data_IF_347287968017
#
_entry.id   IF_347287968017
#
_cell.length_a   1.000
_cell.length_b   1.000
_cell.length_c   1.000
_cell.angle_alpha   90.00
_cell.angle_beta   90.00
_cell.angle_gamma   90.00
#
_symmetry.space_group_name_H-M   'P 1'
#
loop_
_entity.id
_entity.type
_entity.pdbx_description
1 polymer ?
#
# COMPACT_ATOMS: atom_id res chain seq x y z
N UNK A 1 28.26 -3.67 -7.40
CA UNK A 1 27.83 -4.07 -8.32
C UNK A 1 28.04 -3.51 -9.43
N UNK A 2 28.99 -4.42 -10.29
CA UNK A 2 28.87 -3.84 -11.66
C UNK A 2 28.40 -3.26 -12.59
N UNK A 3 28.54 -2.72 -13.71
CA UNK A 3 27.59 -2.37 -14.86
C UNK A 3 26.95 -3.26 -15.32
N UNK A 4 27.70 -4.17 -15.74
CA UNK A 4 27.39 -5.46 -16.65
C UNK A 4 25.95 -6.38 -15.72
N UNK A 5 26.51 -6.25 -14.70
CA UNK A 5 25.69 -7.17 -13.49
C UNK A 5 24.08 -5.82 -13.32
N UNK A 6 24.26 -4.76 -13.54
CA UNK A 6 22.89 -3.75 -13.03
C UNK A 6 21.95 -4.01 -14.49
N UNK A 7 22.82 -4.20 -15.93
CA UNK A 7 21.58 -4.73 -17.36
C UNK A 7 21.10 -5.65 -17.03
N UNK A 8 22.07 -6.52 -16.33
CA UNK A 8 21.33 -8.11 -16.52
C UNK A 8 20.30 -8.41 -15.90
N UNK A 9 20.02 -7.36 -14.64
CA UNK A 9 19.06 -7.24 -13.46
C UNK A 9 17.88 -6.10 -14.25
N UNK A 10 18.29 -5.21 -14.88
CA UNK A 10 17.20 -4.52 -15.61
C UNK A 10 16.67 -5.32 -16.35
N UNK A 11 17.24 -5.62 -17.27
CA UNK A 11 16.50 -6.87 -18.68
C UNK A 11 15.70 -7.89 -17.99
N UNK A 12 16.48 -8.54 -17.51
CA UNK A 12 15.74 -9.46 -16.57
C UNK A 12 14.08 -8.91 -16.02
N UNK A 13 13.98 -7.63 -15.28
CA UNK A 13 13.26 -7.19 -14.74
C UNK A 13 12.34 -6.39 -15.85
N UNK A 14 12.44 -6.02 -17.09
CA UNK A 14 11.76 -5.89 -18.02
C UNK A 14 10.95 -6.85 -19.05
N UNK A 15 11.43 -7.99 -18.98
CA UNK A 15 11.06 -9.22 -19.30
C UNK A 15 9.72 -9.54 -18.52
N UNK A 16 10.24 -9.69 -17.21
CA UNK A 16 8.85 -9.81 -16.22
C UNK A 16 7.87 -8.88 -16.11
N UNK A 17 8.30 -7.44 -16.48
CA UNK A 17 7.09 -6.67 -16.86
C UNK A 17 6.70 -6.82 -17.85
N UNK A 18 6.56 -7.36 -19.13
CA UNK A 18 6.36 -7.13 -20.46
C UNK A 18 5.77 -8.65 -20.22
N UNK A 19 6.29 -9.69 -19.57
CA UNK A 19 5.45 -10.51 -19.03
C UNK A 19 4.03 -10.41 -18.95
N UNK A 20 3.85 -9.59 -17.55
CA UNK A 20 3.00 -9.15 -17.07
C UNK A 20 1.92 -7.99 -17.97
N UNK A 21 2.24 -7.30 -18.59
CA UNK A 21 1.61 -6.41 -19.66
C UNK A 21 2.43 -6.78 -21.10
N UNK A 22 2.10 -7.47 -21.61
CA UNK A 22 2.00 -7.62 -22.98
C UNK A 22 2.37 -6.42 -24.29
N UNK A 23 1.50 -5.75 -23.69
CA UNK A 23 1.33 -4.24 -24.49
C UNK A 23 2.12 -3.35 -23.92
N UNK A 24 2.93 -3.90 -23.25
CA UNK A 24 3.50 -2.33 -22.64
C UNK A 24 4.74 -2.01 -23.63
N UNK A 25 4.69 -0.53 -23.37
CA UNK A 25 5.61 0.47 -24.88
C UNK A 25 6.49 0.90 -24.13
N UNK A 26 7.82 1.42 -24.84
CA UNK A 26 8.68 2.33 -24.45
C UNK A 26 8.44 3.68 -24.81
N UNK A 27 7.27 3.83 -24.13
CA UNK A 27 6.96 5.47 -24.42
C UNK A 27 7.01 5.93 -23.08
N UNK A 28 6.48 7.63 -23.24
CA UNK A 28 6.03 8.30 -21.71
C UNK A 28 4.87 7.88 -21.29
N UNK A 29 4.34 7.72 -20.14
CA UNK A 29 3.11 7.80 -19.72
C UNK A 29 3.15 7.72 -18.01
N UNK A 30 1.68 7.39 -17.81
CA UNK A 30 1.33 7.16 -16.47
C UNK A 30 0.99 5.85 -16.05
N UNK A 31 1.67 5.46 -14.97
CA UNK A 31 1.80 4.13 -14.44
C UNK A 31 1.18 3.92 -13.01
N UNK A 32 0.42 2.65 -12.31
CA UNK A 32 0.41 2.83 -11.63
C UNK A 32 0.53 1.53 -11.05
N UNK A 33 1.08 1.74 -9.73
CA UNK A 33 1.56 0.29 -8.55
C UNK A 33 0.32 0.11 -7.32
N UNK A 34 -0.78 -0.80 -7.39
CA UNK A 34 -0.98 -0.78 -6.75
C UNK A 34 -1.83 -2.27 -6.11
N UNK A 35 -1.74 -2.18 -4.50
CA UNK A 35 -2.57 -3.73 -4.49
C UNK A 35 -3.62 -3.45 -3.09
N UNK A 36 -4.52 -4.70 -2.57
CA UNK A 36 -5.18 -4.75 -1.99
C UNK A 36 -4.80 -5.50 -0.23
N UNK A 37 -4.99 -5.07 0.68
CA UNK A 37 -4.90 -5.86 1.87
C UNK A 37 -5.65 -6.89 2.22
N UNK A 38 -5.85 -7.73 3.09
CA UNK A 38 -6.47 -8.77 3.60
C UNK A 38 -7.94 -8.11 4.63
N UNK A 39 -8.00 -6.68 4.42
CA UNK A 39 -9.26 -5.63 4.80
C UNK A 39 -9.57 -4.90 3.91
N UNK A 40 -9.56 -5.43 2.64
CA UNK A 40 -9.84 -4.91 1.58
C UNK A 40 -9.71 -3.22 1.59
N UNK A 41 -8.27 -2.75 2.03
CA UNK A 41 -7.71 -1.69 1.77
C UNK A 41 -7.08 -1.67 0.12
N UNK A 42 -7.50 -0.60 -0.30
CA UNK A 42 -6.77 -0.70 -1.50
C UNK A 42 -5.27 0.82 -1.12
N UNK A 43 -4.30 -0.05 -1.61
CA UNK A 43 -3.00 1.02 -1.58
C UNK A 43 -2.51 1.14 -2.88
N UNK A 44 -2.10 2.49 -3.42
CA UNK A 44 -2.38 3.03 -5.07
C UNK A 44 -0.47 4.17 -4.38
N UNK A 45 0.54 3.55 -5.55
CA UNK A 45 1.52 4.60 -5.73
C UNK A 45 1.04 4.97 -7.64
N UNK A 46 1.19 5.97 -7.64
CA UNK A 46 0.69 6.95 -9.46
C UNK A 46 2.13 7.41 -9.71
N UNK A 47 2.89 6.77 -10.43
CA UNK A 47 4.13 7.32 -11.42
C UNK A 47 3.77 7.71 -13.04
N UNK A 48 5.27 8.55 -12.93
CA UNK A 48 5.15 9.05 -14.44
C UNK A 48 6.91 8.36 -14.88
N UNK A 49 6.79 8.72 -15.85
CA UNK A 49 8.20 8.33 -16.74
C UNK A 49 8.03 8.59 -18.35
N UNK A 50 9.10 8.66 -18.45
CA UNK A 50 9.63 9.08 -20.19
C UNK A 50 9.80 7.81 -20.79
N UNK A 51 9.83 6.72 -20.08
CA UNK A 51 9.71 5.10 -20.57
C UNK A 51 9.49 4.51 -19.51
N UNK A 52 8.11 3.87 -19.65
CA UNK A 52 7.18 3.35 -18.61
C UNK A 52 7.63 1.67 -17.99
N UNK A 53 8.13 1.16 -19.23
CA UNK A 53 8.68 -0.18 -19.07
C UNK A 53 9.83 -0.43 -18.33
N UNK A 54 10.82 0.36 -18.57
CA UNK A 54 12.04 0.57 -18.16
C UNK A 54 11.74 1.07 -16.20
N UNK A 55 10.94 1.90 -16.34
CA UNK A 55 10.94 2.84 -14.88
C UNK A 55 9.86 1.70 -14.48
N UNK A 56 8.99 0.93 -14.28
CA UNK A 56 8.38 -0.49 -13.42
C UNK A 56 9.63 -1.33 -13.37
N UNK A 57 10.29 -1.60 -14.44
CA UNK A 57 11.52 -3.02 -13.93
C UNK A 57 12.73 -2.42 -13.26
N UNK A 58 12.83 -0.36 -12.93
CA UNK A 58 13.38 -0.51 -12.02
C UNK A 58 12.83 -0.40 -10.66
N UNK A 59 11.77 -0.52 -10.46
CA UNK A 59 11.07 -0.42 -9.36
C UNK A 59 10.92 -1.95 -8.75
N UNK A 60 10.81 -3.14 -9.55
CA UNK A 60 11.65 -4.17 -8.85
C UNK A 60 12.80 -4.64 -8.88
N UNK A 61 13.99 -3.76 -8.77
CA UNK A 61 15.15 -3.99 -8.48
C UNK A 61 15.56 -2.67 -7.68
N UNK A 62 15.26 -1.43 -8.03
CA UNK A 62 14.77 -0.63 -6.52
C UNK A 62 14.91 -0.35 -5.60
N UNK A 63 16.07 0.05 -4.47
CA UNK A 63 15.63 0.37 -3.01
C UNK A 63 16.37 1.71 -2.77
N UNK A 64 15.20 2.43 -3.72
CA UNK A 64 15.84 4.10 -3.53
C UNK A 64 14.50 4.47 -3.05
N UNK A 65 13.12 3.98 -3.41
CA UNK A 65 12.29 4.95 -3.54
C UNK A 65 11.18 4.12 -1.82
N UNK A 66 10.28 4.27 -1.34
CA UNK A 66 9.59 4.02 -0.52
C UNK A 66 9.06 2.42 -1.16
N UNK A 67 8.30 3.22 -2.19
CA UNK A 67 7.30 2.23 -3.18
C UNK A 67 8.31 0.79 -3.49
N UNK A 68 9.47 0.92 -3.56
CA UNK A 68 10.26 0.02 -3.96
C UNK A 68 10.67 -1.10 -2.68
N UNK A 69 11.01 -0.47 -1.66
CA UNK A 69 10.73 -1.11 -0.21
C UNK A 69 9.70 -2.08 0.03
N UNK A 70 8.64 -1.38 -0.44
CA UNK A 70 7.12 -2.22 -0.26
C UNK A 70 7.27 -3.09 -1.16
N UNK A 71 7.57 -2.76 -2.36
CA UNK A 71 7.26 -4.11 -3.43
C UNK A 71 8.23 -5.10 -3.00
N UNK A 72 9.40 -5.09 -2.04
CA UNK A 72 10.39 -6.11 -1.48
C UNK A 72 9.90 -6.86 -0.54
N UNK A 73 9.31 -5.90 0.54
CA UNK A 73 8.76 -6.62 1.63
C UNK A 73 7.27 -7.50 0.82
N UNK A 74 6.44 -7.11 0.49
CA UNK A 74 5.54 -7.55 0.31
C UNK A 74 5.31 -8.58 -0.98
N UNK A 75 6.03 -8.47 -1.47
CA UNK A 75 6.14 -9.47 -2.93
C UNK A 75 5.03 -8.48 -4.10
N UNK A 76 5.42 -9.45 -5.03
CA UNK A 76 4.45 -9.13 -6.41
C UNK A 76 3.38 -10.16 -6.23
N UNK A 77 2.01 -9.50 -6.29
CA UNK A 77 0.95 -10.24 -6.63
C UNK A 77 1.21 -11.50 -7.48
N UNK A 78 0.29 -12.48 -7.04
CA UNK A 78 0.49 -13.70 -7.65
C UNK A 78 -1.17 -13.97 -6.81
N UNK A 79 -2.36 -14.67 -8.21
CA UNK A 79 -3.33 -15.06 -7.12
C UNK A 79 -3.76 -16.38 -6.24
N UNK A 80 -2.50 -16.77 -6.82
CA UNK A 80 -2.68 -18.43 -5.96
C UNK A 80 -1.35 -18.07 -4.51
N UNK A 81 -0.52 -17.69 -4.82
CA UNK A 81 0.82 -17.50 -3.62
C UNK A 81 0.78 -16.32 -3.00
N UNK A 82 -0.07 -15.17 -3.51
CA UNK A 82 0.60 -13.68 -2.94
C UNK A 82 -0.53 -12.78 -3.46
N UNK A 83 -1.90 -13.35 -3.10
CA UNK A 83 -2.88 -12.08 -3.25
C UNK A 83 -3.03 -11.11 -3.19
N UNK A 84 -2.63 -10.47 -2.06
CA UNK A 84 -2.34 -9.31 -1.24
C UNK A 84 -0.90 -8.25 -1.68
N UNK A 85 0.04 -8.90 -2.56
CA UNK A 85 1.13 -8.50 -3.08
C UNK A 85 0.66 -7.15 -4.21
N UNK A 86 1.55 -6.38 -4.94
CA UNK A 86 1.64 -5.55 -5.46
C UNK A 86 1.82 -6.02 -6.90
N UNK A 87 0.76 -5.27 -7.88
CA UNK A 87 0.59 -5.06 -9.23
C UNK A 87 0.79 -4.27 -9.84
N UNK A 88 0.82 -4.25 -10.81
CA UNK A 88 1.02 -2.92 -11.77
C UNK A 88 0.67 -2.99 -12.94
N UNK A 89 -0.08 -1.56 -13.43
CA UNK A 89 -0.25 -1.06 -15.20
C UNK A 89 0.36 0.33 -15.36
N UNK A 90 -0.50 -0.08 -16.70
CA UNK A 90 -0.19 1.39 -17.65
C UNK A 90 -1.54 1.86 -17.69
N UNK A 91 -2.14 3.28 -17.04
CA UNK A 91 -2.55 3.83 -16.83
C UNK A 91 -2.95 4.93 -18.43
N UNK A 92 -1.91 5.30 -18.90
CA UNK A 92 -2.17 6.04 -20.31
C UNK A 92 -0.75 6.36 -20.52
N UNK A 93 -0.87 6.39 -21.91
CA UNK A 93 0.73 7.08 -22.63
C UNK A 93 0.25 8.28 -22.97
N UNK A 94 1.09 9.34 -22.93
CA UNK A 94 1.20 10.59 -23.38
C UNK A 94 2.23 11.36 -23.37
N UNK A 95 2.31 12.76 -23.68
CA UNK A 95 3.77 13.06 -24.41
C UNK A 95 4.11 13.93 -22.92
N UNK A 96 5.84 13.84 -23.18
CA UNK A 96 6.54 13.92 -22.07
C UNK A 96 6.30 15.40 -21.47
N UNK A 97 5.27 16.68 -21.86
CA UNK A 97 5.23 17.57 -21.60
C UNK A 97 3.68 17.50 -20.66
N UNK A 98 2.94 17.04 -21.39
CA UNK A 98 1.53 16.12 -20.16
C UNK A 98 2.31 15.53 -18.94
N UNK A 99 3.46 14.82 -18.93
CA UNK A 99 3.16 13.82 -17.81
C UNK A 99 3.06 14.32 -16.49
N UNK A 100 3.46 15.51 -16.15
CA UNK A 100 2.85 16.30 -15.09
C UNK A 100 1.73 16.38 -14.53
N UNK A 101 0.83 16.86 -15.24
CA UNK A 101 -0.83 17.31 -14.99
C UNK A 101 -1.38 15.70 -15.10
N UNK A 102 -0.81 15.18 -16.05
CA UNK A 102 -1.65 13.70 -16.26
C UNK A 102 -1.16 12.76 -15.03
N UNK A 103 -0.24 12.72 -13.84
CA UNK A 103 0.36 12.41 -13.14
C UNK A 103 -0.64 12.91 -11.57
N UNK A 104 -0.67 14.18 -11.72
CA UNK A 104 -1.72 14.80 -10.58
C UNK A 104 -3.14 14.58 -10.97
N UNK A 105 -3.46 14.31 -11.84
CA UNK A 105 -4.69 13.70 -12.33
C UNK A 105 -5.14 12.47 -11.54
N UNK A 106 -4.42 11.78 -12.26
CA UNK A 106 -4.57 10.06 -11.37
C UNK A 106 -4.39 10.02 -10.41
N UNK A 107 -3.11 10.54 -9.58
CA UNK A 107 -3.11 11.04 -8.18
C UNK A 107 -4.51 11.37 -7.31
N UNK A 108 -5.00 12.55 -7.50
CA UNK A 108 -6.17 13.11 -7.74
C UNK A 108 -7.18 11.75 -7.53
N UNK A 109 -7.45 11.20 -8.00
CA UNK A 109 -8.64 10.38 -9.25
C UNK A 109 -8.44 9.08 -8.15
N UNK A 110 -7.42 8.82 -8.12
CA UNK A 110 -7.55 7.46 -6.87
C UNK A 110 -7.61 8.05 -5.17
N UNK A 111 -7.19 9.47 -5.34
CA UNK A 111 -7.15 10.16 -3.46
C UNK A 111 -8.71 9.94 -3.46
N UNK A 112 -9.37 10.78 -4.44
CA UNK A 112 -11.10 10.74 -4.20
C UNK A 112 -11.47 9.35 -4.14
N UNK A 113 -11.53 8.41 -4.79
CA UNK A 113 -11.82 6.79 -4.57
C UNK A 113 -11.68 6.15 -3.68
N UNK A 114 -10.96 6.61 -2.73
CA UNK A 114 -10.69 6.28 -1.02
C UNK A 114 -9.30 5.83 -1.22
N UNK A 115 -8.59 5.26 -2.05
CA UNK A 115 -7.32 4.67 -2.38
C UNK A 115 -6.35 4.88 -0.96
N UNK A 116 -5.86 4.48 -0.18
CA UNK A 116 -4.35 5.07 0.23
C UNK A 116 -3.24 5.23 -0.68
N UNK A 117 -2.78 6.45 -0.45
CA UNK A 117 -2.05 6.84 -1.53
C UNK A 117 -0.56 6.75 -0.69
N UNK A 118 0.33 5.74 -1.31
CA UNK A 118 1.79 6.40 -1.26
C UNK A 118 2.63 7.16 -1.92
N UNK A 119 1.81 8.13 -2.48
CA UNK A 119 2.57 8.90 -3.13
C UNK A 119 2.75 10.30 -1.74
N UNK A 120 4.36 10.66 -2.28
CA UNK A 120 4.74 11.94 -0.85
C UNK A 120 4.89 13.23 -1.40
N UNK A 121 4.00 13.58 -2.83
CA UNK A 121 3.40 14.64 -3.14
C UNK A 121 2.34 14.14 -4.03
N UNK A 122 1.70 15.81 -4.71
CA UNK A 122 0.36 15.56 -5.09
C UNK A 122 0.42 15.54 -7.05
N UNK A 123 1.84 14.67 -7.14
CA UNK A 123 2.69 14.82 -8.46
C UNK A 123 2.98 16.21 -9.21
N UNK A 124 4.42 15.80 -10.16
CA UNK A 124 4.66 16.30 -11.10
C UNK A 124 6.65 16.41 -10.13
N UNK A 125 7.43 16.87 -11.31
CA UNK A 125 8.92 16.69 -10.88
C UNK A 125 9.35 18.39 -11.41
N UNK A 126 8.46 19.22 -11.04
CA UNK A 126 8.74 20.81 -11.18
C UNK A 126 8.91 21.35 -10.06
N UNK A 127 9.21 22.87 -10.40
CA UNK A 127 9.87 23.44 -9.24
C UNK A 127 8.56 23.65 -7.88
N UNK A 128 9.03 23.18 -6.60
CA UNK A 128 7.72 23.56 -5.68
C UNK A 128 6.72 22.07 -5.32
N UNK A 129 7.71 20.99 -4.95
CA UNK A 129 6.37 20.39 -4.47
C UNK A 129 5.55 20.46 -3.65
N UNK A 130 4.24 20.59 -4.39
CA UNK A 130 3.46 20.75 -3.72
C UNK A 130 2.60 19.23 -2.97
N UNK A 131 2.67 19.92 -1.32
CA UNK A 131 2.72 19.10 -0.44
C UNK A 131 1.41 17.90 -0.80
N UNK A 132 0.83 16.72 -0.68
CA UNK A 132 -0.01 15.92 -0.55
C UNK A 132 -1.33 15.73 0.15
N UNK A 133 -1.36 17.10 0.96
CA UNK A 133 -2.50 16.99 1.84
C UNK A 133 -4.01 17.10 1.97
N UNK A 134 -4.08 17.51 0.69
CA UNK A 134 -5.18 17.67 0.27
C UNK A 134 -5.61 16.78 -1.00
N UNK A 135 -4.93 15.62 -1.12
CA UNK A 135 -5.02 14.65 -1.91
C UNK A 135 -5.02 13.26 -1.53
N UNK A 136 -4.22 13.51 -0.19
CA UNK A 136 -4.06 11.96 0.54
C UNK A 136 -5.52 11.60 0.92
N UNK A 137 -6.20 10.95 1.05
CA UNK A 137 -7.57 10.57 1.63
C UNK A 137 -6.70 10.89 3.40
N UNK A 138 -7.87 11.76 3.71
CA UNK A 138 -7.78 12.10 5.59
C UNK A 138 -6.62 11.45 5.98
N UNK A 139 -5.99 11.73 6.93
CA UNK A 139 -5.05 10.51 7.91
C UNK A 139 -6.66 9.98 8.18
N UNK A 140 -6.95 9.37 8.00
CA UNK A 140 -8.59 8.77 8.40
C UNK A 140 -8.43 7.36 8.23
N UNK A 141 -8.39 6.21 7.22
CA UNK A 141 -8.72 5.35 7.27
C UNK A 141 -7.88 4.70 8.44
N UNK A 142 -6.39 4.51 8.30
CA UNK A 142 -5.91 4.16 9.52
C UNK A 142 -6.05 4.39 11.02
N UNK A 143 -6.26 5.88 10.79
CA UNK A 143 -6.64 6.40 12.38
C UNK A 143 -8.23 5.73 12.68
N UNK A 144 -9.06 6.28 11.11
CA UNK A 144 -10.42 5.42 11.79
C UNK A 144 -10.34 4.31 12.31
N UNK A 145 -9.33 3.56 11.77
CA UNK A 145 -9.57 1.70 12.29
C UNK A 145 -9.18 2.06 13.64
N UNK A 146 -7.73 2.27 13.77
CA UNK A 146 -7.35 2.76 15.20
C UNK A 146 -8.27 3.40 16.16
N UNK A 147 -8.87 4.11 15.75
CA UNK A 147 -9.79 5.24 16.86
C UNK A 147 -10.97 3.94 16.89
N UNK A 148 -11.38 3.43 15.99
CA UNK A 148 -12.64 2.23 15.89
C UNK A 148 -12.08 1.65 16.86
N UNK A 149 -11.10 0.70 16.97
CA UNK A 149 -10.01 -0.10 17.63
C UNK A 149 -10.51 0.11 19.23
N UNK A 150 -10.63 1.30 19.34
CA UNK A 150 -10.18 2.53 20.76
C UNK A 150 -11.99 2.29 21.27
N UNK A 151 -12.13 2.89 20.50
CA UNK A 151 -13.47 2.96 20.89
C UNK A 151 -14.17 1.69 21.81
N UNK A 152 -14.10 0.74 20.21
CA UNK A 152 -14.86 -1.08 20.50
C UNK A 152 -14.03 -1.39 22.09
N UNK A 153 -13.27 -1.27 21.90
CA UNK A 153 -12.61 -1.28 23.44
C UNK A 153 -12.76 -0.87 24.81
N UNK A 154 -12.66 0.39 24.63
CA UNK A 154 -13.50 1.50 25.59
C UNK A 154 -14.45 1.20 26.09
N UNK A 155 -15.70 0.71 25.10
CA UNK A 155 -16.81 -0.16 24.96
C UNK A 155 -17.32 -1.20 25.94
N UNK A 156 -16.48 -2.15 25.02
CA UNK A 156 -16.04 -3.57 25.99
C UNK A 156 -15.70 -3.34 27.13
N UNK A 157 -14.83 -2.55 27.57
CA UNK A 157 -14.24 -2.34 29.25
C UNK A 157 -15.08 -1.36 30.07
N UNK A 158 -15.97 -0.38 29.47
CA UNK A 158 -17.25 -0.01 30.07
C UNK A 158 -18.66 -1.20 30.93
N UNK A 159 -18.66 -2.05 29.60
CA UNK A 159 -19.96 -2.93 30.11
C UNK A 159 -19.20 -4.34 30.86
N UNK A 160 -18.09 -4.52 30.59
CA UNK A 160 -17.33 -5.59 31.78
C UNK A 160 -17.19 -4.90 33.39
N UNK A 161 -16.59 -3.75 33.14
CA UNK A 161 -16.45 -3.21 34.40
C UNK A 161 -17.59 -2.77 35.20
N UNK A 162 -18.65 -2.56 34.76
CA UNK A 162 -20.19 -1.70 35.37
C UNK A 162 -21.17 -2.89 35.13
N UNK A 163 -21.37 -3.43 34.38
CA UNK A 163 -22.23 -4.71 33.88
C UNK A 163 -22.16 -6.13 33.60
N UNK A 164 -20.68 -6.77 33.54
CA UNK A 164 -20.56 -8.18 33.35
C UNK A 164 -19.58 -8.35 33.88
N UNK A 165 -19.69 -9.79 34.62
CA UNK A 165 -18.25 -10.44 34.51
C UNK A 165 -17.95 -11.61 34.57
N UNK A 166 -16.61 -11.55 33.42
CA UNK A 166 -15.98 -12.26 32.34
C UNK A 166 -15.72 -13.69 33.68
N UNK A 167 -16.25 -14.45 33.50
CA UNK A 167 -16.11 -16.21 34.41
C UNK A 167 -15.62 -17.44 33.14
N UNK A 168 -14.69 -18.16 33.73
CA UNK A 168 -14.13 -19.27 32.73
C UNK A 168 -14.98 -20.79 33.40
N UNK A 169 -16.26 -21.21 31.89
CA UNK A 169 -17.24 -22.39 31.98
C UNK A 169 -16.18 -23.29 32.83
N UNK A 170 -14.97 -23.76 32.49
CA UNK A 170 -14.19 -24.60 32.91
C UNK A 170 -12.77 -23.86 34.15
N UNK A 171 -13.07 -23.99 34.84
CA UNK A 171 -11.42 -23.72 35.88
C UNK A 171 -10.78 -24.72 35.91
N UNK A 172 -10.60 -26.30 35.62
CA UNK A 172 -9.40 -26.80 35.30
C UNK A 172 -9.04 -27.21 33.76
N UNK A 173 -9.01 -26.14 33.06
CA UNK A 173 -9.14 -25.93 31.52
C UNK A 173 -8.05 -24.85 31.78
N UNK A 174 -6.44 -25.59 31.20
CA UNK A 174 -5.37 -24.14 31.52
C UNK A 174 -5.16 -22.99 29.79
N UNK A 175 -5.99 -23.87 29.10
CA UNK A 175 -6.17 -22.83 27.85
C UNK A 175 -7.03 -22.07 27.78
N UNK A 176 -8.37 -22.25 28.45
CA UNK A 176 -9.40 -20.90 28.86
C UNK A 176 -8.81 -20.52 30.01
N UNK A 177 -8.13 -20.73 31.36
CA UNK A 177 -7.72 -19.54 31.91
C UNK A 177 -6.89 -18.68 31.31
N UNK A 178 -5.82 -18.87 30.24
CA UNK A 178 -4.68 -18.30 29.62
C UNK A 178 -6.21 -17.27 28.73
N UNK A 179 -7.10 -17.66 28.08
CA UNK A 179 -7.69 -16.80 26.82
C UNK A 179 -8.38 -15.89 28.43
N UNK A 180 -8.76 -15.73 29.67
CA UNK A 180 -9.60 -15.14 30.23
C UNK A 180 -8.32 -14.39 30.46
N UNK A 181 -6.69 -14.77 31.05
CA UNK A 181 -5.83 -13.70 31.33
C UNK A 181 -5.76 -13.08 29.83
N UNK A 182 -5.81 -13.21 28.87
CA UNK A 182 -5.07 -12.69 27.71
C UNK A 182 -6.25 -11.46 27.26
N UNK A 183 -7.65 -11.66 27.67
CA UNK A 183 -8.93 -10.51 27.43
C UNK A 183 -8.51 -9.64 28.38
N UNK A 184 -8.50 -10.27 30.33
CA UNK A 184 -8.19 -9.51 31.20
C UNK A 184 -7.60 -8.12 30.62
N UNK A 185 -5.73 -8.65 30.31
CA UNK A 185 -4.69 -7.84 29.72
C UNK A 185 -4.87 -6.85 28.84
N UNK A 186 -5.64 -7.87 27.23
CA UNK A 186 -6.39 -6.56 26.52
C UNK A 186 -7.44 -5.53 27.17
N UNK A 187 -8.45 -5.53 28.30
CA UNK A 187 -9.07 -4.55 28.94
C UNK A 187 -8.51 -3.61 29.46
N UNK A 188 -7.21 -3.68 30.18
CA UNK A 188 -6.78 -2.86 31.33
C UNK A 188 -6.31 -1.43 30.16
N UNK A 189 -5.89 -0.31 30.94
CA UNK A 189 -5.62 0.91 29.99
C UNK A 189 -4.26 0.51 29.59
N UNK A 190 -3.18 1.12 28.68
CA UNK A 190 -2.13 1.34 27.66
C UNK A 190 -1.94 2.81 28.70
#
# INVERSE_FOLDING_TARGET
>A
MTCGQRWAIQRRNEERVQKRIPDIEKRPGIYVIYRTDENDIGYVYVGQAKNVLQRLAQHLSGYTQHIDLSIKKRGIYDKDKNPYGWDFTVMQYCDECELDEREKFWIYSYARSGFQMLNATAGGQGKGKVATDNTRPRKGYRDGIAQGEKNIKAQLRELFTKYLDATIKDPTNKVKERKLKEFEDMMKDD
#
